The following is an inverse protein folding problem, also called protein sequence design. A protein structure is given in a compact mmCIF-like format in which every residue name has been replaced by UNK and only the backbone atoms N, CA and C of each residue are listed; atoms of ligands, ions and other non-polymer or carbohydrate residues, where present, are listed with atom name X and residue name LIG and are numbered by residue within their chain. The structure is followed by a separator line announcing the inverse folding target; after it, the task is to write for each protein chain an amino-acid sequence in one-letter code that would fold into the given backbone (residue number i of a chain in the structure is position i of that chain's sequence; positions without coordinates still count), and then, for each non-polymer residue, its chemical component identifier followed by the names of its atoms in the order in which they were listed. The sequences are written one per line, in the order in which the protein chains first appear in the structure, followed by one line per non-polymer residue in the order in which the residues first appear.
data_IF_376637833199
#
_entry.id   IF_376637833199
#
_cell.length_a   1.000
_cell.length_b   1.000
_cell.length_c   1.000
_cell.angle_alpha   90.00
_cell.angle_beta   90.00
_cell.angle_gamma   90.00
#
_symmetry.space_group_name_H-M   'P 1'
#
loop_
_entity.id
_entity.type
_entity.pdbx_description
1 polymer ?
#
# COMPACT_ATOMS: atom_id res chain seq x y z
N UNK A 1 0.82 -4.71 -47.52
CA UNK A 1 1.17 -3.76 -46.58
C UNK A 1 -0.19 -3.58 -45.88
N UNK A 2 -1.56 -3.92 -46.16
CA UNK A 2 -3.23 -3.78 -45.93
C UNK A 2 -3.33 -4.61 -45.05
N UNK A 3 -2.44 -6.24 -45.55
CA UNK A 3 -3.15 -7.05 -43.88
C UNK A 3 -1.96 -7.12 -42.84
N UNK A 4 -1.47 -6.60 -42.73
CA UNK A 4 -0.40 -6.42 -41.54
C UNK A 4 -1.11 -5.80 -40.32
N UNK A 5 -2.16 -4.10 -41.14
CA UNK A 5 -2.77 -3.70 -40.22
C UNK A 5 -4.00 -4.32 -39.23
N UNK A 6 -4.50 -4.97 -40.19
CA UNK A 6 -5.77 -5.67 -39.81
C UNK A 6 -5.50 -6.72 -38.62
N UNK A 7 -4.16 -7.13 -38.66
CA UNK A 7 -3.65 -8.23 -37.36
C UNK A 7 -3.22 -7.05 -36.19
N UNK A 8 -2.92 -6.13 -36.62
CA UNK A 8 -2.39 -5.32 -35.39
C UNK A 8 -3.46 -4.94 -34.26
N UNK A 9 -4.85 -4.51 -35.30
CA UNK A 9 -6.28 -4.03 -34.69
C UNK A 9 -6.99 -5.29 -34.16
N UNK A 10 -6.80 -6.45 -34.50
CA UNK A 10 -7.46 -7.89 -33.79
C UNK A 10 -6.79 -8.14 -32.68
N UNK A 11 -5.80 -7.97 -32.45
CA UNK A 11 -5.05 -8.09 -30.90
C UNK A 11 -4.87 -6.75 -30.08
N UNK A 12 -6.01 -5.70 -30.09
CA UNK A 12 -5.57 -4.83 -28.78
C UNK A 12 -6.93 -5.46 -28.14
N UNK A 13 -6.21 -6.24 -27.17
CA UNK A 13 -7.42 -7.19 -25.92
C UNK A 13 -7.37 -6.02 -24.90
N UNK A 14 -8.79 -5.37 -25.33
CA UNK A 14 -9.03 -4.18 -24.30
C UNK A 14 -9.12 -4.49 -22.67
N UNK A 15 -9.07 -6.18 -22.46
CA UNK A 15 -9.08 -6.70 -21.29
C UNK A 15 -7.77 -6.86 -19.92
N UNK A 16 -6.29 -6.44 -21.20
CA UNK A 16 -4.88 -6.21 -20.93
C UNK A 16 -4.97 -5.44 -20.12
N UNK A 17 -4.96 -3.74 -20.38
CA UNK A 17 -4.97 -2.71 -19.22
C UNK A 17 -5.88 -2.89 -17.85
N UNK A 18 -6.75 -3.90 -18.15
CA UNK A 18 -7.86 -3.91 -16.76
C UNK A 18 -7.00 -4.39 -15.98
N UNK A 19 -6.29 -5.81 -16.19
CA UNK A 19 -5.52 -6.25 -15.59
C UNK A 19 -4.23 -5.77 -15.07
N UNK A 20 -3.62 -5.04 -15.94
CA UNK A 20 -2.61 -4.52 -15.17
C UNK A 20 -2.57 -3.57 -14.53
N UNK A 21 -3.82 -2.56 -14.48
CA UNK A 21 -4.28 -1.73 -13.71
C UNK A 21 -4.83 -2.18 -12.54
N UNK A 22 -5.32 -3.69 -12.60
CA UNK A 22 -5.29 -3.97 -11.03
C UNK A 22 -4.41 -4.87 -10.12
N UNK A 23 -3.46 -5.35 -11.36
CA UNK A 23 -2.10 -5.84 -10.21
C UNK A 23 -1.86 -4.95 -9.96
N UNK A 24 -1.56 -4.35 -10.70
CA UNK A 24 -0.89 -2.72 -9.95
C UNK A 24 -1.83 -2.10 -8.74
N UNK A 25 -2.91 -2.07 -8.55
CA UNK A 25 -3.30 -1.52 -7.68
C UNK A 25 -3.42 -2.51 -6.53
N UNK A 26 -3.65 -4.22 -6.89
CA UNK A 26 -3.48 -4.90 -5.44
C UNK A 26 -1.73 -4.93 -4.73
N UNK A 27 -0.73 -5.02 -5.75
CA UNK A 27 0.48 -4.43 -5.66
C UNK A 27 0.78 -3.23 -4.57
N UNK A 28 -0.03 -2.08 -4.86
CA UNK A 28 -0.20 -0.90 -4.10
C UNK A 28 -0.42 -1.37 -2.54
N UNK A 29 -1.63 -1.87 -2.59
CA UNK A 29 -2.35 -2.49 -1.28
C UNK A 29 -1.54 -3.29 -0.81
N UNK A 30 -0.82 -4.64 -1.41
CA UNK A 30 0.05 -5.14 -0.56
C UNK A 30 1.10 -4.39 0.01
N UNK A 31 1.94 -3.46 -1.11
CA UNK A 31 2.77 -2.90 -0.01
C UNK A 31 2.57 -1.85 1.34
N UNK A 32 1.33 -1.40 1.14
CA UNK A 32 0.98 -0.48 1.95
C UNK A 32 0.77 -1.78 3.59
N UNK A 33 -0.33 -2.87 3.32
CA UNK A 33 0.18 -3.64 4.72
C UNK A 33 1.05 -3.91 5.02
N UNK A 34 2.06 -4.36 4.04
CA UNK A 34 3.36 -4.42 4.64
C UNK A 34 4.28 -3.96 5.64
N UNK A 35 4.13 -2.41 4.56
CA UNK A 35 4.69 -1.25 5.65
C UNK A 35 4.21 -1.07 7.24
N UNK A 36 2.99 -0.99 6.82
CA UNK A 36 1.83 -1.18 8.22
C UNK A 36 2.33 -2.00 8.95
N UNK A 37 2.38 -3.34 8.90
CA UNK A 37 2.97 -4.66 9.72
C UNK A 37 4.03 -4.53 10.10
N UNK A 38 5.19 -3.98 9.08
CA UNK A 38 6.07 -4.12 10.04
C UNK A 38 6.75 -2.85 10.60
N UNK A 39 6.25 -1.79 10.52
CA UNK A 39 6.09 -0.54 11.59
C UNK A 39 5.47 -0.83 12.68
N UNK A 40 4.59 -1.31 12.12
CA UNK A 40 3.63 -1.41 13.90
C UNK A 40 4.55 -2.70 14.81
N UNK A 41 4.72 -3.77 14.19
CA UNK A 41 5.49 -4.96 14.97
C UNK A 41 7.08 -4.16 15.31
N UNK A 42 7.44 -3.17 14.77
CA UNK A 42 8.85 -2.26 15.01
C UNK A 42 8.44 -1.66 16.49
N UNK A 43 7.81 -0.99 16.43
CA UNK A 43 7.62 -0.27 17.22
C UNK A 43 6.88 -0.38 18.83
N UNK A 44 6.09 -1.70 18.62
CA UNK A 44 5.82 -2.85 19.38
C UNK A 44 6.64 -3.72 20.65
N UNK A 45 7.83 -3.68 19.34
CA UNK A 45 8.83 -4.38 19.86
C UNK A 45 10.13 -3.44 20.68
N UNK A 46 10.19 -1.99 20.32
CA UNK A 46 10.86 -1.54 20.91
C UNK A 46 12.00 -0.90 19.86
N UNK A 47 11.75 -1.06 18.58
CA UNK A 47 12.99 -1.21 17.61
C UNK A 47 12.43 0.32 16.55
N UNK A 48 12.58 1.22 17.57
CA UNK A 48 12.15 2.78 16.77
C UNK A 48 13.31 3.36 15.96
N UNK A 49 14.18 2.97 16.24
CA UNK A 49 16.09 3.49 15.12
C UNK A 49 14.92 3.84 13.45
N UNK A 50 14.31 3.14 12.97
CA UNK A 50 13.07 3.22 11.61
C UNK A 50 12.57 3.62 11.58
N UNK A 51 11.74 4.27 13.00
CA UNK A 51 10.07 4.60 12.61
C UNK A 51 9.93 5.15 11.44
N UNK A 52 10.59 6.90 11.87
CA UNK A 52 10.51 7.97 10.69
C UNK A 52 10.46 7.81 9.52
N UNK A 53 11.24 6.81 9.10
CA UNK A 53 12.02 6.56 7.51
C UNK A 53 10.53 5.64 6.91
N UNK A 54 10.26 4.59 8.00
CA UNK A 54 9.11 3.49 7.53
C UNK A 54 7.96 4.52 7.51
N UNK A 55 7.12 5.61 8.47
CA UNK A 55 6.40 6.43 8.14
C UNK A 55 6.47 7.23 6.61
N UNK A 56 7.53 7.49 6.37
CA UNK A 56 8.19 8.31 4.81
C UNK A 56 8.06 7.47 3.80
N UNK A 57 8.26 5.80 3.97
CA UNK A 57 7.61 4.80 2.76
C UNK A 57 6.31 4.94 2.75
N UNK A 58 5.60 4.27 4.42
CA UNK A 58 3.95 4.61 4.67
C UNK A 58 3.39 5.25 3.37
N UNK A 59 3.55 7.15 3.70
CA UNK A 59 3.53 8.00 2.87
C UNK A 59 3.78 8.27 1.61
N UNK A 60 4.69 7.96 1.03
CA UNK A 60 4.98 7.50 -0.28
C UNK A 60 4.18 6.37 -0.55
N UNK A 61 3.93 5.34 -0.33
CA UNK A 61 3.01 4.21 -0.86
C UNK A 61 1.55 4.76 -0.56
N UNK A 62 1.32 5.22 0.41
CA UNK A 62 -0.14 6.00 0.07
C UNK A 62 -0.40 6.85 -1.08
N UNK A 63 0.80 7.78 -1.39
CA UNK A 63 0.90 8.49 -2.73
C UNK A 63 1.02 7.60 -3.80
N UNK A 64 1.14 6.56 -3.94
CA UNK A 64 1.43 5.67 -5.35
C UNK A 64 -0.17 4.84 -5.03
N UNK A 65 -0.95 5.00 -3.95
CA UNK A 65 -2.01 3.93 -3.95
C UNK A 65 -3.39 5.27 -4.43
N UNK A 66 -4.79 4.41 -4.13
CA UNK A 66 -5.67 5.37 -4.48
C UNK A 66 -6.57 5.30 -3.65
N UNK A 67 -6.02 4.79 -2.63
CA UNK A 67 -6.96 4.54 -1.28
C UNK A 67 -6.95 5.91 -0.24
N UNK A 68 -8.10 6.07 -0.10
CA UNK A 68 -7.98 7.22 1.29
C UNK A 68 -6.88 8.09 1.37
N UNK A 69 -6.72 9.23 0.27
CA UNK A 69 -5.15 9.46 0.15
C UNK A 69 -4.80 10.27 0.80
N UNK A 70 -5.96 11.26 0.96
CA UNK A 70 -5.77 12.90 1.30
C UNK A 70 -5.81 12.51 3.07
N UNK A 71 -6.92 11.48 3.80
CA UNK A 71 -6.95 11.44 5.01
C UNK A 71 -5.71 10.94 5.60
N UNK A 72 -5.20 10.00 4.95
CA UNK A 72 -4.13 9.14 5.84
C UNK A 72 -2.60 10.15 5.17
N UNK A 73 -2.41 10.82 4.55
CA UNK A 73 -1.87 12.05 4.26
C UNK A 73 -1.49 12.94 5.57
N UNK A 74 -3.06 13.38 5.92
CA UNK A 74 -3.22 14.28 6.69
C UNK A 74 -2.77 13.87 8.04
N UNK A 75 -3.41 12.60 8.27
CA UNK A 75 -2.72 11.93 9.20
C UNK A 75 -1.49 11.80 9.48
N UNK A 76 -0.59 11.03 8.82
CA UNK A 76 0.58 10.91 8.77
C UNK A 76 1.49 12.57 8.97
N UNK A 77 0.69 13.82 8.56
CA UNK A 77 1.49 15.42 8.83
C UNK A 77 1.32 15.51 9.92
N UNK A 78 0.43 14.68 10.80
CA UNK A 78 -0.14 15.71 12.18
C UNK A 78 0.94 15.39 13.12
N UNK A 79 1.87 14.28 12.74
CA UNK A 79 2.76 13.82 14.24
C UNK A 79 4.32 13.23 13.44
N UNK A 80 4.07 13.28 12.44
CA UNK A 80 5.68 13.05 11.37
C UNK A 80 7.07 13.80 12.02
N UNK A 81 6.93 15.15 12.00
CA UNK A 81 7.90 15.84 12.81
C UNK A 81 8.76 15.25 14.00
N UNK A 82 7.19 14.78 15.16
CA UNK A 82 7.46 14.65 16.28
C UNK A 82 8.18 13.42 16.51
N UNK A 83 8.10 12.31 15.73
CA UNK A 83 8.28 11.00 15.48
C UNK A 83 9.79 11.38 15.11
N UNK A 84 9.94 11.87 14.49
CA UNK A 84 11.21 12.60 13.29
C UNK A 84 12.10 12.88 14.22
N UNK A 85 12.06 14.21 15.40
CA UNK A 85 13.12 14.31 16.15
C UNK A 85 13.26 13.14 17.09
N UNK A 86 12.40 12.62 18.15
CA UNK A 86 12.48 11.62 18.95
C UNK A 86 13.58 10.38 18.33
N UNK A 87 13.51 10.10 16.93
CA UNK A 87 14.20 9.14 16.15
C UNK A 87 15.70 9.66 15.86
N UNK A 88 15.74 10.76 15.86
CA UNK A 88 17.25 10.99 14.82
C UNK A 88 18.40 12.11 15.97
N UNK A 89 17.23 12.03 16.80
CA UNK A 89 18.37 12.77 18.30
C UNK A 89 19.59 11.73 18.74
N UNK A 90 19.14 10.39 18.61
CA UNK A 90 19.85 8.96 20.09
C UNK A 90 19.91 7.94 18.46
N UNK A 91 21.46 7.53 18.70
CA UNK A 91 21.62 6.25 18.20
C UNK A 91 20.55 4.84 18.51
N UNK A 92 20.13 4.96 19.73
CA UNK A 92 19.26 4.42 20.14
C UNK A 92 17.73 4.80 20.87
N UNK A 93 17.13 5.58 19.61
CA UNK A 93 15.65 6.15 20.55
C UNK A 93 14.54 5.53 20.77
N UNK A 94 14.22 6.00 22.07
CA UNK A 94 12.75 5.65 22.40
C UNK A 94 11.63 6.73 21.79
N UNK A 95 10.68 6.01 21.64
CA UNK A 95 9.47 6.80 21.46
C UNK A 95 8.86 6.89 22.57
N UNK A 96 8.08 8.38 23.05
CA UNK A 96 7.23 7.95 23.91
C UNK A 96 5.83 7.09 23.72
N UNK A 97 5.54 6.85 24.69
CA UNK A 97 4.20 5.89 24.58
C UNK A 97 3.12 6.24 23.59
N UNK A 98 2.80 7.79 23.65
CA UNK A 98 2.20 8.20 22.97
C UNK A 98 2.05 8.85 21.56
N UNK A 99 3.62 8.53 21.24
CA UNK A 99 3.57 8.14 19.36
C UNK A 99 3.49 6.97 19.71
N UNK A 100 3.98 6.02 20.10
CA UNK A 100 3.84 4.49 19.86
C UNK A 100 2.28 4.00 19.58
N UNK A 101 1.53 4.37 20.43
CA UNK A 101 -0.16 4.57 20.61
C UNK A 101 -0.36 4.54 18.72
N UNK A 102 -0.15 6.15 18.70
CA UNK A 102 -0.27 6.76 17.41
C UNK A 102 0.38 6.08 16.32
N UNK A 103 1.64 5.64 16.04
CA UNK A 103 1.74 5.03 15.13
C UNK A 103 1.27 3.44 14.74
N UNK A 104 0.90 3.07 15.80
CA UNK A 104 -0.21 1.72 16.15
C UNK A 104 -1.51 1.89 15.24
N UNK A 105 -2.33 3.07 15.80
CA UNK A 105 -3.69 3.74 15.73
C UNK A 105 -3.38 3.36 14.19
N UNK A 106 -2.48 4.90 13.03
CA UNK A 106 -2.02 4.71 11.87
C UNK A 106 -2.67 3.37 11.44
N UNK A 107 -1.48 2.12 11.80
CA UNK A 107 -0.94 1.26 11.51
C UNK A 107 -2.61 0.49 11.00
N UNK A 108 -3.20 0.37 12.32
CA UNK A 108 -4.62 -0.48 12.01
C UNK A 108 -5.45 0.19 11.23
N UNK A 109 -5.52 1.47 11.70
CA UNK A 109 -6.57 2.24 9.95
C UNK A 109 -5.91 1.84 8.76
N UNK A 110 -4.92 1.89 8.65
CA UNK A 110 -3.90 1.60 7.30
C UNK A 110 -4.78 -0.59 6.67
N UNK A 111 -4.93 -1.02 7.84
CA UNK A 111 -4.78 -2.23 7.69
C UNK A 111 -7.01 -2.54 7.38
N UNK A 112 -7.25 -1.73 8.25
CA UNK A 112 -8.80 -1.43 8.04
C UNK A 112 -8.77 -1.23 6.71
N UNK A 113 -8.52 -0.13 6.60
CA UNK A 113 -8.89 0.28 4.67
C UNK A 113 -8.57 -0.39 3.90
N UNK A 114 -7.59 -0.96 3.90
CA UNK A 114 -7.14 -1.93 2.66
C UNK A 114 -8.04 -3.35 2.54
N UNK A 115 -8.79 -3.93 3.87
CA UNK A 115 -9.46 -4.59 4.55
C UNK A 115 -11.20 -4.10 3.76
N UNK A 116 -11.19 -3.16 3.91
CA UNK A 116 -12.60 -2.75 3.24
C UNK A 116 -12.73 -2.61 1.69
N UNK A 117 -11.77 -2.70 0.98
CA UNK A 117 -11.64 -2.88 -0.27
C UNK A 117 -12.39 -3.41 -0.82
N UNK A 118 -13.41 -3.27 -1.44
CA UNK A 118 -14.48 -4.46 -1.98
C UNK A 118 -14.16 -5.84 -3.14
N UNK A 119 -14.67 -7.02 -2.28
CA UNK A 119 -14.04 -7.88 -2.64
C UNK A 119 -14.91 -8.01 -4.04
N UNK A 120 -16.02 -6.93 -4.56
CA UNK A 120 -16.35 -6.90 -5.93
C UNK A 120 -15.14 -6.74 -7.23
N UNK A 121 -13.99 -6.25 -6.65
CA UNK A 121 -12.68 -5.92 -7.72
C UNK A 121 -12.10 -7.64 -7.94
N UNK A 122 -11.97 -8.74 -6.92
CA UNK A 122 -12.06 -9.76 -6.89
C UNK A 122 -12.68 -10.32 -7.70
N UNK A 123 -13.99 -10.32 -7.49
CA UNK A 123 -15.29 -10.58 -8.60
C UNK A 123 -15.35 -10.76 -10.01
N UNK A 124 -14.69 -9.35 -10.50
CA UNK A 124 -14.40 -9.25 -12.03
C UNK A 124 -13.29 -9.93 -12.64
N UNK A 125 -12.31 -10.05 -11.51
CA UNK A 125 -11.20 -11.48 -12.39
C UNK A 125 -11.29 -12.59 -11.72
N UNK A 126 -11.93 -13.03 -11.22
CA UNK A 126 -12.62 -14.59 -10.72
C UNK A 126 -12.76 -15.08 -12.28
N UNK A 127 -13.40 -15.12 -13.53
CA UNK A 127 -13.59 -15.55 -14.55
C UNK A 127 -12.16 -15.64 -15.17
N UNK A 128 -11.43 -14.59 -15.14
CA UNK A 128 -9.41 -14.48 -15.25
C UNK A 128 -8.78 -15.59 -15.29
N UNK A 129 -9.08 -15.54 -13.59
CA UNK A 129 -8.24 -16.71 -12.49
C UNK A 129 -8.67 -17.79 -13.11
N UNK A 130 -10.35 -18.29 -13.20
CA UNK A 130 -10.75 -19.50 -14.09
C UNK A 130 -9.95 -19.65 -15.22
N UNK A 131 -9.87 -18.37 -16.00
CA UNK A 131 -9.06 -19.21 -17.62
C UNK A 131 -7.82 -19.93 -17.16
N UNK A 132 -6.67 -18.97 -16.61
CA UNK A 132 -5.59 -19.54 -16.26
C UNK A 132 -5.51 -20.72 -15.66
N UNK A 133 -6.68 -21.21 -14.78
CA UNK A 133 -6.60 -22.71 -13.85
C UNK A 133 -6.63 -23.64 -15.13
N UNK A 134 -7.25 -22.78 -16.43
CA UNK A 134 -7.52 -24.09 -17.56
C UNK A 134 -6.28 -23.98 -18.26
N UNK A 135 -4.90 -23.68 -18.50
CA UNK A 135 -3.83 -23.70 -19.42
C UNK A 135 -2.80 -24.13 -18.36
N UNK A 136 -3.31 -25.10 -16.86
CA UNK A 136 -2.23 -25.79 -16.33
C UNK A 136 -2.38 -27.53 -16.37
#
# INVERSE_FOLDING_TARGET
LAGMIVLAQVYRDDHVPAVSAYLEHVAALDQLLCIASQLRNDVTQGRHKYAAHKIALLYHAINSSKLARDHLRKRIEEHFEEVKEATETTERPVLPDVLIEWIVGLCDEVQSLVHEVPTSWRNKLLPTARFLQHFS
#
